data_IF_504660447428
#
_entry.id   IF_504660447428
#
_cell.length_a   1.000
_cell.length_b   1.000
_cell.length_c   1.000
_cell.angle_alpha   90.00
_cell.angle_beta   90.00
_cell.angle_gamma   90.00
#
_symmetry.space_group_name_H-M   'P 1'
#
loop_
_entity.id
_entity.type
_entity.pdbx_description
1 polymer ?
#
# COMPACT_ATOMS: atom_id res chain seq x y z
N UNK A 1 38.89 -1.16 -5.26
CA UNK A 1 37.69 0.10 -5.85
C UNK A 1 36.92 -0.07 -4.98
N UNK A 2 37.06 0.69 -4.57
CA UNK A 2 36.48 2.25 -3.76
C UNK A 2 34.92 2.24 -3.72
N UNK A 3 35.24 2.43 -2.40
CA UNK A 3 33.63 2.65 -1.89
C UNK A 3 32.99 3.92 -2.47
N UNK A 4 32.85 4.19 -3.51
CA UNK A 4 31.96 5.23 -4.51
C UNK A 4 31.02 4.76 -4.63
N UNK A 5 30.51 3.52 -4.83
CA UNK A 5 29.16 3.04 -5.17
C UNK A 5 27.54 3.15 -4.72
N UNK A 6 27.98 4.14 -3.72
CA UNK A 6 26.59 4.03 -2.73
C UNK A 6 25.92 5.46 -3.17
N UNK A 7 25.84 5.87 -4.06
CA UNK A 7 24.47 7.21 -4.30
C UNK A 7 23.67 6.33 -5.56
N UNK A 8 24.54 5.40 -6.45
CA UNK A 8 23.27 4.77 -7.25
C UNK A 8 22.19 3.41 -6.79
N UNK A 9 22.89 2.65 -5.98
CA UNK A 9 22.54 1.79 -5.16
C UNK A 9 20.83 2.49 -4.48
N UNK A 10 21.53 3.59 -3.99
CA UNK A 10 20.21 4.19 -3.14
C UNK A 10 19.22 4.42 -4.12
N UNK A 11 19.61 4.96 -5.04
CA UNK A 11 18.78 5.90 -5.84
C UNK A 11 17.96 5.15 -7.09
N UNK A 12 18.34 3.30 -6.91
CA UNK A 12 16.85 2.42 -7.54
C UNK A 12 16.43 2.16 -6.55
N UNK A 13 17.32 1.57 -5.07
CA UNK A 13 16.45 1.14 -4.42
C UNK A 13 15.17 2.15 -3.75
N UNK A 14 15.70 3.09 -3.89
CA UNK A 14 14.59 4.52 -3.37
C UNK A 14 13.50 5.06 -4.58
N UNK A 15 13.89 4.47 -5.49
CA UNK A 15 12.90 4.34 -6.64
C UNK A 15 12.06 3.46 -6.59
N UNK A 16 12.70 1.39 -6.00
CA UNK A 16 11.86 1.17 -6.19
C UNK A 16 10.75 1.03 -4.95
N UNK A 17 11.16 1.31 -4.20
CA UNK A 17 10.57 1.06 -2.48
C UNK A 17 9.52 2.50 -2.40
N UNK A 18 10.14 3.88 -3.19
CA UNK A 18 8.96 4.68 -3.86
C UNK A 18 7.59 4.33 -4.73
N UNK A 19 8.14 3.84 -5.19
CA UNK A 19 6.94 3.91 -6.59
C UNK A 19 5.93 2.97 -5.80
N UNK A 20 6.21 1.56 -5.10
CA UNK A 20 5.32 0.54 -4.94
C UNK A 20 4.88 1.05 -3.04
N UNK A 21 5.37 2.33 -2.61
CA UNK A 21 4.31 2.96 -1.72
C UNK A 21 3.82 3.84 -1.45
N UNK A 22 3.55 4.50 -3.32
CA UNK A 22 2.61 4.65 -3.65
C UNK A 22 1.58 3.97 -4.03
N UNK A 23 1.32 2.88 -4.54
CA UNK A 23 0.80 1.51 -4.82
C UNK A 23 -0.51 1.46 -3.21
N UNK A 24 0.74 1.23 -2.57
CA UNK A 24 0.07 0.99 -1.22
C UNK A 24 -0.53 1.95 -0.17
N UNK A 25 -0.16 3.34 -0.52
CA UNK A 25 -0.79 4.44 -0.65
C UNK A 25 -2.79 4.25 -1.09
N UNK A 26 -2.26 3.98 -2.21
CA UNK A 26 -3.91 3.91 -3.39
C UNK A 26 -4.55 3.26 -2.39
N UNK A 27 -3.89 1.64 -2.66
CA UNK A 27 -5.16 0.71 -1.52
C UNK A 27 -5.30 1.03 -0.74
N UNK A 28 -4.92 1.60 0.47
CA UNK A 28 -5.36 2.46 1.88
C UNK A 28 -6.20 3.59 1.42
N UNK A 29 -6.77 3.77 -0.08
CA UNK A 29 -7.77 4.91 -0.23
C UNK A 29 -7.35 6.00 0.52
N UNK A 30 -5.64 6.37 0.72
CA UNK A 30 -5.42 7.56 0.97
C UNK A 30 -5.92 7.77 2.71
N UNK A 31 -6.57 6.75 3.38
CA UNK A 31 -6.49 6.86 4.71
C UNK A 31 -5.84 6.72 5.24
N UNK A 32 -5.37 6.81 6.76
CA UNK A 32 -3.92 6.91 7.23
C UNK A 32 -4.33 5.45 8.15
N UNK A 33 -5.31 5.16 8.50
CA UNK A 33 -5.45 3.50 9.04
C UNK A 33 -5.67 2.57 8.13
N UNK A 34 -6.01 2.96 6.98
CA UNK A 34 -6.14 1.92 5.54
C UNK A 34 -4.14 1.53 4.79
N UNK A 35 -3.62 2.94 4.56
CA UNK A 35 -2.36 2.67 4.41
C UNK A 35 -1.74 2.20 5.27
N UNK A 36 -1.51 2.55 6.56
CA UNK A 36 -1.24 1.45 7.82
C UNK A 36 -1.00 0.01 7.96
N UNK A 37 -2.48 -0.42 7.81
CA UNK A 37 -2.85 -1.94 7.33
C UNK A 37 -2.11 -2.59 5.63
N UNK A 38 -2.41 -1.73 5.29
CA UNK A 38 -1.79 -1.98 3.40
C UNK A 38 -0.19 -2.11 4.06
N UNK A 39 0.57 -1.26 4.04
CA UNK A 39 1.31 -0.88 4.44
C UNK A 39 2.61 -2.48 5.36
N UNK A 40 2.04 -2.52 6.35
CA UNK A 40 2.34 -3.63 7.16
C UNK A 40 2.29 -5.30 6.38
N UNK A 41 1.18 -5.21 5.27
CA UNK A 41 1.03 -6.21 4.77
C UNK A 41 2.13 -6.56 3.63
N UNK A 42 2.02 -5.65 2.87
CA UNK A 42 2.80 -5.22 1.92
C UNK A 42 4.63 -5.66 2.30
N UNK A 43 4.81 -5.15 3.57
CA UNK A 43 6.28 -5.29 4.33
C UNK A 43 6.28 -6.51 4.28
N UNK A 44 5.32 -7.26 4.69
CA UNK A 44 5.47 -8.73 5.23
C UNK A 44 5.53 -9.96 4.39
N UNK A 45 5.02 -9.42 3.15
CA UNK A 45 5.29 -9.86 1.80
C UNK A 45 6.55 -9.45 1.00
N UNK A 46 7.07 -8.59 1.15
CA UNK A 46 8.36 -8.35 0.69
C UNK A 46 9.45 -8.77 1.91
N UNK A 47 9.33 -8.91 2.57
CA UNK A 47 10.14 -9.45 3.39
C UNK A 47 10.25 -11.64 3.52
N UNK A 48 9.04 -11.97 3.44
CA UNK A 48 8.73 -13.22 3.15
C UNK A 48 9.33 -13.41 1.54
N UNK A 49 9.13 -12.84 0.73
CA UNK A 49 9.64 -12.63 -0.78
C UNK A 49 11.00 -13.15 -0.53
N UNK A 50 11.58 -12.01 0.04
CA UNK A 50 13.02 -11.59 0.17
C UNK A 50 13.60 -13.45 1.01
N UNK A 51 12.91 -13.73 2.27
CA UNK A 51 13.35 -14.88 2.47
C UNK A 51 13.43 -16.13 2.06
N UNK A 52 12.41 -16.37 0.49
CA UNK A 52 12.60 -17.47 -0.34
C UNK A 52 13.29 -17.00 -1.41
N UNK A 53 13.73 -16.13 -1.60
CA UNK A 53 15.29 -15.77 -2.56
C UNK A 53 16.50 -16.44 -1.77
N UNK A 54 16.79 -16.37 -0.46
CA UNK A 54 17.54 -16.82 0.10
C UNK A 54 18.24 -18.08 0.89
N UNK A 55 16.54 -18.97 0.92
CA UNK A 55 16.61 -20.18 1.36
C UNK A 55 16.58 -21.09 -0.27
N UNK A 56 15.84 -20.29 -1.17
CA UNK A 56 15.60 -21.62 -2.20
C UNK A 56 16.15 -21.13 -3.32
N UNK A 57 16.75 -21.92 -4.36
CA UNK A 57 16.97 -21.51 -5.94
C UNK A 57 15.47 -21.35 -6.42
N UNK A 58 14.79 -20.65 -6.10
CA UNK A 58 13.66 -20.45 -7.02
C UNK A 58 13.47 -19.12 -7.51
N UNK A 59 13.43 -19.31 -8.93
CA UNK A 59 13.68 -17.63 -9.88
C UNK A 59 12.69 -16.37 -9.26
N UNK A 60 13.32 -16.13 -9.25
CA UNK A 60 12.87 -14.06 -8.99
C UNK A 60 11.56 -14.11 -9.18
N UNK A 61 11.31 -14.56 -10.61
CA UNK A 61 9.72 -14.20 -11.79
C UNK A 61 8.88 -14.91 -10.61
N UNK A 62 9.05 -16.41 -9.75
CA UNK A 62 8.15 -16.68 -9.29
C UNK A 62 7.93 -16.22 -8.03
N UNK A 63 8.24 -14.85 -7.74
CA UNK A 63 8.19 -14.45 -6.38
C UNK A 63 7.28 -13.32 -6.75
N UNK A 64 7.75 -12.61 -8.11
CA UNK A 64 6.82 -11.64 -8.61
C UNK A 64 5.43 -11.95 -8.75
N UNK A 65 5.43 -13.24 -9.30
CA UNK A 65 4.28 -13.75 -9.49
C UNK A 65 3.27 -14.17 -8.76
N UNK A 66 3.60 -14.61 -7.49
CA UNK A 66 3.42 -15.02 -6.08
C UNK A 66 3.00 -13.86 -5.08
N UNK A 67 3.71 -12.44 -5.57
CA UNK A 67 3.32 -11.53 -4.75
C UNK A 67 2.18 -10.63 -5.51
N UNK A 68 2.54 -10.43 -6.74
CA UNK A 68 1.40 -10.60 -6.83
C UNK A 68 -0.07 -10.72 -7.00
N UNK A 69 -0.28 -12.15 -7.04
CA UNK A 69 -1.06 -12.86 -6.60
C UNK A 69 -1.54 -12.76 -5.20
N UNK A 70 -1.26 -12.50 -3.84
CA UNK A 70 -1.18 -12.58 -2.81
C UNK A 70 -1.56 -11.23 -2.66
N UNK A 71 -1.19 -10.23 -2.64
CA UNK A 71 -1.63 -8.85 -3.10
C UNK A 71 -2.51 -8.81 -3.51
N UNK A 72 -3.36 -9.71 -4.43
CA UNK A 72 -4.66 -9.75 -5.48
C UNK A 72 -5.80 -9.94 -4.16
N UNK A 73 -5.36 -11.08 -3.25
CA UNK A 73 -6.29 -12.15 -2.45
C UNK A 73 -6.23 -11.01 -1.64
N UNK A 74 -5.63 -10.89 -1.18
CA UNK A 74 -5.34 -9.67 0.23
C UNK A 74 -5.93 -8.43 0.21
N UNK A 75 -6.10 -8.09 -0.54
CA UNK A 75 -7.00 -6.65 -1.32
C UNK A 75 -8.35 -6.93 -1.80
N UNK A 76 -8.74 -8.02 -1.83
CA UNK A 76 -10.13 -7.85 -2.26
C UNK A 76 -10.64 -8.16 -1.02
N UNK A 77 -10.52 -8.31 -0.01
CA UNK A 77 -11.37 -7.85 1.07
C UNK A 77 -11.48 -6.81 1.87
N UNK A 78 -9.91 -6.05 1.94
CA UNK A 78 -10.10 -4.18 2.09
C UNK A 78 -11.12 -3.70 0.51
N UNK A 79 -11.33 -4.19 -0.41
CA UNK A 79 -11.72 -3.52 -1.66
C UNK A 79 -13.75 -3.70 -1.89
N UNK A 80 -13.52 -4.56 -1.07
CA UNK A 80 -14.99 -5.08 -1.03
C UNK A 80 -15.88 -4.20 0.59
N UNK A 81 -14.78 -4.02 1.76
CA UNK A 81 -14.87 -3.03 2.29
C UNK A 81 -15.13 -1.49 2.13
N UNK A 82 -14.21 -1.37 1.11
CA UNK A 82 -13.94 0.26 0.24
C UNK A 82 -15.44 0.07 -0.17
N UNK A 83 -15.08 -0.54 -1.35
CA UNK A 83 -17.06 -0.81 -1.84
C UNK A 83 -18.29 -0.79 -1.43
N UNK A 84 -18.41 -1.71 -0.58
CA UNK A 84 -19.25 -1.72 0.53
C UNK A 84 -19.21 -0.82 1.45
N UNK A 85 -18.41 -0.01 2.41
CA UNK A 85 -18.54 1.11 2.74
C UNK A 85 -18.53 2.46 2.14
N UNK A 86 -19.50 2.58 1.13
CA UNK A 86 -20.64 3.37 0.76
C UNK A 86 -21.42 4.10 1.29
N UNK A 87 -21.32 4.34 2.86
CA UNK A 87 -22.41 4.55 3.81
C UNK A 87 -21.95 6.24 4.46
N UNK A 88 -22.20 7.32 4.04
CA UNK A 88 -22.30 8.58 4.71
C UNK A 88 -21.80 8.89 5.48
N UNK A 89 -20.53 9.92 4.69
CA UNK A 89 -19.79 10.91 4.77
C UNK A 89 -20.59 12.17 4.61
N UNK A 90 -22.28 11.81 4.11
CA UNK A 90 -23.10 13.42 3.90
C UNK A 90 -22.41 14.02 5.63
N UNK A 91 -21.45 14.55 5.74
CA UNK A 91 -21.71 15.40 7.13
C UNK A 91 -22.56 16.47 7.21
N UNK A 92 -23.54 16.25 7.70
CA UNK A 92 -24.74 17.12 7.85
C UNK A 92 -23.75 18.25 8.75
N UNK A 93 -22.98 18.90 8.20
CA UNK A 93 -22.49 20.32 8.23
C UNK A 93 -23.18 21.01 8.77
N UNK A 94 -23.68 21.37 9.82
CA UNK A 94 -24.77 22.43 10.31
C UNK A 94 -26.13 22.37 9.79
N UNK A 95 -27.25 21.53 10.47
CA UNK A 95 -28.17 22.25 10.65
C UNK A 95 -28.21 23.92 10.03
N UNK A 96 -29.22 24.16 9.34
CA UNK A 96 -30.00 24.95 9.19
C UNK A 96 -29.71 26.41 10.10
N UNK A 97 -29.20 27.56 9.57
CA UNK A 97 -29.13 28.56 10.16
C UNK A 97 -30.50 29.17 9.40
N UNK A 98 -31.60 28.97 9.88
CA UNK A 98 -32.86 29.54 9.45
C UNK A 98 -33.57 30.60 10.15
N UNK A 99 -33.32 31.42 9.54
CA UNK A 99 -33.73 32.93 10.76
C UNK A 99 -33.48 33.32 12.06
N UNK A 100 -33.17 34.59 11.43
CA UNK A 100 -33.53 35.84 12.12
C UNK A 100 -33.52 37.51 11.49
N UNK A 101 -34.60 37.09 10.40
CA UNK A 101 -35.20 38.54 10.11
C UNK A 101 -35.56 38.99 11.33
N UNK A 102 -34.86 40.50 11.59
CA UNK A 102 -35.52 41.55 12.01
C UNK A 102 -35.21 42.96 11.41
#
# INVERSE_FOLDING_TARGET
EVLGTYGYASTSLAGNIGFDAIAVALLGQSSPIGTLVAAVLFGALQAGGRSMQANTDVPVDLIIVLRALIVMFVAAPLLVKAMFRVKSQVTSQGQTFRGWGG
#
